data_IF_714773849892
#
_entry.id   IF_714773849892
#
_cell.length_a   1.000
_cell.length_b   1.000
_cell.length_c   1.000
_cell.angle_alpha   90.00
_cell.angle_beta   90.00
_cell.angle_gamma   90.00
#
_symmetry.space_group_name_H-M   'P 1'
#
loop_
_entity.id
_entity.type
_entity.pdbx_description
1 polymer ?
#
# COMPACT_ATOMS: atom_id res chain seq x y z
N UNK A 1 38.39 -24.81 -0.06
CA UNK A 1 38.71 -23.09 -0.46
C UNK A 1 37.44 -22.65 -1.01
N UNK A 2 37.01 -23.36 -1.73
CA UNK A 2 35.76 -23.10 -2.73
C UNK A 2 34.52 -22.77 -1.72
N UNK A 3 34.01 -23.98 -1.01
CA UNK A 3 32.99 -23.44 0.09
C UNK A 3 33.27 -22.63 0.89
N UNK A 4 33.97 -21.67 1.34
CA UNK A 4 34.64 -20.73 1.85
C UNK A 4 33.38 -19.43 1.53
N UNK A 5 34.17 -19.68 0.24
CA UNK A 5 33.23 -17.93 -0.46
C UNK A 5 32.17 -18.47 -0.65
N UNK A 6 31.76 -19.75 -0.89
CA UNK A 6 29.73 -20.23 -1.37
C UNK A 6 28.98 -19.71 -0.10
N UNK A 7 29.69 -20.03 1.03
CA UNK A 7 28.88 -19.83 2.35
C UNK A 7 28.98 -17.74 2.74
N UNK A 8 30.57 -16.79 2.29
CA UNK A 8 30.21 -15.99 2.81
C UNK A 8 29.44 -15.29 1.46
N UNK A 9 29.23 -16.09 0.15
CA UNK A 9 28.33 -15.23 -0.90
C UNK A 9 26.85 -15.31 -0.72
N UNK A 10 26.53 -16.65 -0.09
CA UNK A 10 25.29 -16.63 0.54
C UNK A 10 24.48 -16.06 1.62
N UNK A 11 25.65 -15.87 2.58
CA UNK A 11 24.96 -14.98 3.41
C UNK A 11 24.82 -13.43 3.06
N UNK A 12 25.70 -12.99 2.42
CA UNK A 12 25.69 -11.67 1.76
C UNK A 12 24.10 -11.53 0.74
N UNK A 13 23.61 -12.66 0.29
CA UNK A 13 22.52 -12.76 -0.46
C UNK A 13 21.54 -12.56 0.58
N UNK A 14 21.60 -13.58 1.55
CA UNK A 14 20.10 -13.18 2.54
C UNK A 14 20.37 -11.94 3.47
N UNK A 15 21.50 -11.63 3.03
CA UNK A 15 21.42 -9.97 4.04
C UNK A 15 20.64 -8.77 2.67
N UNK A 16 20.87 -8.69 1.61
CA UNK A 16 20.49 -8.15 0.48
C UNK A 16 18.78 -7.86 0.79
N UNK A 17 18.47 -9.37 0.47
CA UNK A 17 17.20 -9.91 0.55
C UNK A 17 16.43 -9.48 1.99
N UNK A 18 16.86 -9.38 3.29
CA UNK A 18 16.46 -8.76 3.98
C UNK A 18 16.55 -7.28 4.04
N UNK A 19 16.85 -6.72 3.69
CA UNK A 19 16.78 -4.80 3.19
C UNK A 19 15.73 -4.64 2.44
N UNK A 20 15.53 -5.57 1.23
CA UNK A 20 14.15 -5.46 0.53
C UNK A 20 12.86 -5.12 1.20
N UNK A 21 12.60 -6.23 2.06
CA UNK A 21 12.06 -6.39 2.81
C UNK A 21 11.30 -5.12 3.63
N UNK A 22 12.37 -4.56 4.04
CA UNK A 22 11.54 -3.02 4.88
C UNK A 22 11.94 -1.83 3.74
N UNK A 23 11.54 -2.37 2.56
CA UNK A 23 11.00 -1.10 1.90
C UNK A 23 9.58 -1.02 1.50
N UNK A 24 9.02 0.15 1.88
CA UNK A 24 7.68 0.22 2.21
C UNK A 24 6.97 0.67 0.79
N UNK A 25 5.95 0.02 0.50
CA UNK A 25 5.20 -0.23 -0.80
C UNK A 25 4.50 0.98 -1.11
N UNK A 26 4.11 1.56 -2.46
CA UNK A 26 3.33 2.67 -2.33
C UNK A 26 2.45 2.54 -3.47
N UNK A 27 1.14 2.59 -3.38
CA UNK A 27 -0.15 1.87 -4.06
C UNK A 27 -0.93 2.85 -4.73
N UNK A 28 -0.44 3.23 -5.78
CA UNK A 28 -1.66 4.28 -6.36
C UNK A 28 -3.06 3.58 -6.47
N UNK A 29 -3.82 3.99 -5.54
CA UNK A 29 -5.38 3.72 -5.57
C UNK A 29 -6.09 3.64 -6.83
N UNK A 30 -6.00 4.56 -7.90
CA UNK A 30 -6.93 4.33 -9.29
C UNK A 30 -5.84 2.91 -10.08
N UNK A 31 -4.63 2.90 -9.99
CA UNK A 31 -3.63 1.92 -10.46
C UNK A 31 -4.49 0.67 -9.44
N UNK A 32 -4.76 0.74 -8.82
CA UNK A 32 -5.05 -0.55 -7.64
C UNK A 32 -6.64 -0.83 -8.29
N UNK A 33 -7.74 -0.32 -9.09
CA UNK A 33 -8.64 -0.47 -9.42
C UNK A 33 -10.14 0.38 -8.95
N UNK A 34 -9.47 1.48 -8.32
CA UNK A 34 -10.47 2.16 -7.46
C UNK A 34 -11.13 3.06 -8.25
N UNK A 35 -12.31 3.36 -8.00
CA UNK A 35 -13.63 4.16 -8.83
C UNK A 35 -13.04 5.67 -8.34
N UNK A 36 -12.68 6.46 -9.66
CA UNK A 36 -12.73 7.98 -9.16
C UNK A 36 -13.50 8.70 -9.35
N UNK A 37 -15.07 8.32 -10.30
CA UNK A 37 -15.79 9.20 -10.21
C UNK A 37 -16.91 9.61 -9.43
N UNK A 38 -16.88 8.51 -8.54
CA UNK A 38 -18.02 8.98 -7.54
C UNK A 38 -19.06 7.73 -7.59
N UNK A 39 -19.11 6.71 -9.03
CA UNK A 39 -19.86 6.18 -9.09
C UNK A 39 -20.10 4.80 -8.16
N UNK A 40 -18.87 3.87 -7.44
CA UNK A 40 -18.61 2.51 -7.31
C UNK A 40 -18.38 2.73 -5.73
N UNK A 41 -18.37 2.24 -4.79
CA UNK A 41 -18.01 2.01 -3.41
C UNK A 41 -16.38 1.44 -3.29
N UNK A 42 -16.18 1.89 -2.58
CA UNK A 42 -14.42 1.72 -2.80
C UNK A 42 -13.75 1.53 -1.39
N UNK A 43 -14.49 1.09 -0.48
CA UNK A 43 -14.24 0.88 0.84
C UNK A 43 -13.53 -0.61 0.84
N UNK A 44 -14.10 -1.37 0.20
CA UNK A 44 -13.79 -3.00 0.39
C UNK A 44 -12.30 -2.97 0.20
N UNK A 45 -11.72 -2.15 -1.23
CA UNK A 45 -10.63 -2.04 -1.97
C UNK A 45 -9.93 -1.65 -1.13
N UNK A 46 -9.92 -0.30 -0.80
CA UNK A 46 -9.14 0.41 0.22
C UNK A 46 -8.81 0.08 1.59
N UNK A 47 -9.66 -0.50 2.05
CA UNK A 47 -9.61 -1.61 3.41
C UNK A 47 -8.44 -2.89 3.38
N UNK A 48 -9.00 -3.65 2.47
CA UNK A 48 -8.01 -4.46 1.51
C UNK A 48 -6.74 -3.99 1.50
N UNK A 49 -6.58 -3.37 0.49
CA UNK A 49 -5.30 -2.57 0.56
C UNK A 49 -4.43 -2.47 1.85
N UNK A 50 -4.89 -1.21 2.52
CA UNK A 50 -4.24 -1.52 3.53
C UNK A 50 -3.84 -2.44 4.48
N UNK A 51 -5.11 -3.67 4.69
CA UNK A 51 -4.32 -4.73 4.97
C UNK A 51 -3.15 -5.57 4.76
N UNK A 52 -3.44 -5.58 3.31
CA UNK A 52 -2.40 -5.63 2.55
C UNK A 52 -0.93 -5.42 3.19
N UNK A 53 -0.67 -3.80 2.76
CA UNK A 53 0.20 -2.96 3.37
C UNK A 53 0.68 -3.30 4.89
N UNK A 54 -0.60 -3.25 5.73
CA UNK A 54 0.02 -3.66 6.98
C UNK A 54 0.57 -4.94 7.42
N UNK A 55 0.27 -5.93 6.61
CA UNK A 55 0.99 -7.34 6.87
C UNK A 55 2.39 -7.64 6.10
N UNK A 56 2.79 -6.50 4.99
CA UNK A 56 4.13 -6.44 4.74
C UNK A 56 4.79 -5.45 5.56
N UNK A 57 4.64 -4.36 6.54
CA UNK A 57 5.47 -3.68 7.30
C UNK A 57 5.18 -2.22 6.93
N UNK A 58 4.08 -1.91 6.02
CA UNK A 58 3.15 -0.97 6.03
C UNK A 58 3.45 -0.66 4.63
N UNK A 59 3.02 0.95 4.62
CA UNK A 59 3.09 1.84 3.14
C UNK A 59 2.23 2.99 2.62
N UNK A 60 2.09 3.28 1.84
CA UNK A 60 1.61 4.42 1.47
C UNK A 60 0.64 4.28 0.31
N UNK A 61 -0.70 4.77 0.86
CA UNK A 61 -1.86 4.67 -0.39
C UNK A 61 -1.96 6.37 -0.79
N UNK A 62 -1.59 6.36 -2.01
CA UNK A 62 -1.56 7.74 -2.77
C UNK A 62 -2.85 7.70 -3.34
N UNK A 63 -4.03 8.77 -2.99
CA UNK A 63 -5.54 9.16 -3.76
C UNK A 63 -4.89 10.40 -4.60
N UNK A 64 -5.06 9.92 -6.02
CA UNK A 64 -4.84 11.24 -7.55
C UNK A 64 -6.19 11.79 -7.34
N UNK A 65 -6.17 12.79 -7.97
CA UNK A 65 -7.55 14.09 -7.79
C UNK A 65 -8.43 12.98 -8.46
N UNK A 66 -9.95 13.25 -8.15
CA UNK A 66 -11.00 12.24 -8.31
C UNK A 66 -11.86 12.28 -7.23
N UNK A 67 -12.83 11.57 -7.20
CA UNK A 67 -14.00 11.72 -6.65
C UNK A 67 -14.14 10.38 -6.16
N UNK A 68 -14.22 9.88 -4.49
CA UNK A 68 -13.33 8.73 -4.17
C UNK A 68 -15.51 8.77 -3.37
N UNK A 69 -16.12 7.60 -3.40
CA UNK A 69 -17.06 7.19 -2.98
C UNK A 69 -16.60 6.20 -1.83
N UNK A 70 -16.78 6.34 -0.35
CA UNK A 70 -16.64 5.45 0.52
C UNK A 70 -17.47 5.46 1.93
N UNK A 71 -17.39 4.34 2.80
CA UNK A 71 -17.71 3.94 3.81
C UNK A 71 -16.75 4.17 4.81
N UNK A 72 -16.95 3.09 5.92
CA UNK A 72 -16.37 3.37 6.63
C UNK A 72 -14.37 2.77 6.45
N UNK A 73 -13.49 3.64 6.65
CA UNK A 73 -11.72 3.15 5.98
C UNK A 73 -11.57 3.16 7.59
N UNK A 74 -10.82 1.92 7.87
CA UNK A 74 -9.62 1.25 8.75
C UNK A 74 -8.53 1.52 9.33
N UNK A 75 -8.58 2.67 9.00
CA UNK A 75 -6.83 2.82 8.84
C UNK A 75 -6.03 2.50 9.79
N UNK A 76 -4.48 1.95 9.66
CA UNK A 76 -3.64 1.84 10.66
C UNK A 76 -2.37 2.77 10.82
N UNK A 77 -1.83 2.53 12.04
CA UNK A 77 -0.88 3.11 12.09
C UNK A 77 0.54 4.01 11.19
N UNK A 78 0.81 2.24 10.25
CA UNK A 78 2.06 2.26 9.60
C UNK A 78 1.47 1.90 8.29
N UNK A 79 0.16 2.95 8.39
CA UNK A 79 -0.20 3.35 6.48
C UNK A 79 0.05 4.68 7.02
N UNK A 80 0.39 5.23 5.33
CA UNK A 80 -0.12 7.03 5.24
C UNK A 80 -0.89 7.33 3.85
N UNK A 81 -1.55 8.03 4.16
CA UNK A 81 -2.34 8.42 3.17
C UNK A 81 -2.15 9.60 2.68
N UNK A 82 -2.41 9.65 1.44
CA UNK A 82 -1.15 10.51 0.18
C UNK A 82 -2.86 11.25 -0.62
N UNK A 83 -3.17 12.30 -0.07
CA UNK A 83 -4.05 12.60 -0.40
C UNK A 83 -4.19 13.70 -1.90
N UNK A 84 -4.31 14.03 -3.16
CA UNK A 84 -4.20 15.46 -3.78
C UNK A 84 -4.89 16.21 -3.33
N UNK A 85 -4.68 17.54 -3.64
CA UNK A 85 -5.91 19.05 -3.26
C UNK A 85 -6.53 18.69 -4.10
N UNK A 86 -6.85 17.85 -5.16
CA UNK A 86 -7.97 17.70 -6.19
C UNK A 86 -8.45 17.19 -5.77
N UNK A 87 -8.73 15.91 -4.82
CA UNK A 87 -9.59 14.72 -4.23
C UNK A 87 -10.96 14.97 -3.79
N UNK A 88 -11.68 14.68 -4.18
CA UNK A 88 -13.10 14.74 -3.28
C UNK A 88 -13.85 13.23 -2.34
N UNK A 89 -13.86 13.65 -1.67
CA UNK A 89 -14.31 12.25 -0.96
C UNK A 89 -15.79 12.59 -0.62
N UNK A 90 -16.46 11.45 -0.61
CA UNK A 90 -18.28 11.55 -0.30
C UNK A 90 -18.69 10.10 0.52
N UNK A 91 -18.79 10.66 1.81
CA UNK A 91 -19.48 9.30 2.71
C UNK A 91 -20.45 9.19 2.08
N UNK A 92 -20.65 7.51 1.92
CA UNK A 92 -22.10 6.77 2.08
C UNK A 92 -22.82 6.42 3.52
N UNK A 93 -23.59 7.33 4.04
CA UNK A 93 -24.31 6.68 5.33
C UNK A 93 -25.01 5.32 5.00
N UNK A 94 -24.78 4.31 5.84
CA UNK A 94 -25.48 3.24 6.10
C UNK A 94 -26.33 2.75 6.90
#
# INVERSE_FOLDING_TARGET
MNDMNKRTFLSLLLCVCSLSFLHAERVDMQQAGADIQGRKLNTTLINSTIDRLNANGGGTLFFPAGTYLTGSIHMKSNITPKIRKQSQWQSQLQ
#
